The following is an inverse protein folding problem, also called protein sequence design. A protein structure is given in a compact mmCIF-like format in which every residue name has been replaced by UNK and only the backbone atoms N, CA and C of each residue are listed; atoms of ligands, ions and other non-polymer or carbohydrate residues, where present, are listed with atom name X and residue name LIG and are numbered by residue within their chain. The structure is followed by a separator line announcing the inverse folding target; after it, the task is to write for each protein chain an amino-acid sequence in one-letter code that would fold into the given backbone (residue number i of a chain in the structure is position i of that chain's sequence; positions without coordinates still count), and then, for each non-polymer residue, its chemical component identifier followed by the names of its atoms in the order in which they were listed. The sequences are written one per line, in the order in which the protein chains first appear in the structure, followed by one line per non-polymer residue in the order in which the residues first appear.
data_IF_395292773391
#
_entry.id   IF_395292773391
#
_cell.length_a   1.000
_cell.length_b   1.000
_cell.length_c   1.000
_cell.angle_alpha   90.00
_cell.angle_beta   90.00
_cell.angle_gamma   90.00
#
_symmetry.space_group_name_H-M   'P 1'
#
loop_
_entity.id
_entity.type
_entity.pdbx_description
1 polymer ?
#
# COMPACT_ATOMS: atom_id res chain seq x y z
N UNK A 1 -20.06 -20.11 -0.39
CA UNK A 1 -19.14 -20.31 -0.79
C UNK A 1 -19.26 -21.91 -1.04
N UNK A 2 -18.45 -22.76 -2.00
CA UNK A 2 -18.55 -24.55 -1.71
C UNK A 2 -16.60 -24.27 -1.55
N UNK A 3 -16.58 -25.31 -0.46
CA UNK A 3 -15.43 -26.11 0.07
C UNK A 3 -15.74 -27.33 -0.62
N UNK A 4 -15.31 -27.80 -1.42
CA UNK A 4 -14.44 -29.24 -1.88
C UNK A 4 -13.67 -29.86 -1.24
N UNK A 5 -13.60 -31.06 -0.64
CA UNK A 5 -12.43 -31.36 -0.76
C UNK A 5 -11.88 -32.33 -1.87
N UNK A 6 -10.27 -31.82 -1.93
CA UNK A 6 -9.52 -32.72 -3.25
C UNK A 6 -8.73 -33.83 -2.32
N UNK A 7 -9.35 -35.21 -2.54
CA UNK A 7 -8.23 -36.22 -2.28
C UNK A 7 -7.43 -36.31 -2.51
N UNK A 8 -6.14 -36.99 -2.12
CA UNK A 8 -4.49 -37.17 -2.24
C UNK A 8 -4.16 -35.78 -2.40
N UNK A 9 -4.69 -34.47 -2.22
CA UNK A 9 -3.74 -33.18 -2.37
C UNK A 9 -2.97 -32.49 -1.01
N UNK A 10 -2.63 -33.71 -0.56
CA UNK A 10 -1.79 -33.23 0.64
C UNK A 10 -0.38 -33.67 0.57
N UNK A 11 0.63 -33.31 1.05
CA UNK A 11 2.53 -33.40 0.88
C UNK A 11 2.79 -32.51 2.05
N UNK A 12 3.48 -34.28 2.61
CA UNK A 12 4.15 -34.21 4.00
C UNK A 12 5.22 -32.50 4.26
N UNK A 13 5.53 -31.95 5.02
CA UNK A 13 6.59 -31.22 4.97
C UNK A 13 7.24 -31.03 6.45
N UNK A 14 8.65 -31.73 6.75
CA UNK A 14 9.09 -32.02 7.71
C UNK A 14 9.42 -30.53 8.90
N UNK A 15 9.23 -29.61 8.39
CA UNK A 15 9.30 -27.94 9.41
C UNK A 15 7.86 -27.28 8.99
N UNK A 16 7.48 -26.72 10.30
CA UNK A 16 6.35 -25.00 10.41
C UNK A 16 6.74 -24.50 9.20
N UNK A 17 5.55 -24.55 9.00
CA UNK A 17 5.10 -23.34 7.12
C UNK A 17 5.12 -21.80 8.20
N UNK A 18 5.83 -20.51 8.16
CA UNK A 18 5.24 -19.40 8.35
C UNK A 18 4.59 -18.56 7.45
N UNK A 19 4.49 -18.90 6.48
CA UNK A 19 4.44 -17.40 5.23
C UNK A 19 4.04 -18.52 3.87
N UNK A 20 2.63 -18.13 3.32
CA UNK A 20 2.61 -18.48 1.83
C UNK A 20 2.27 -17.12 0.77
N UNK A 21 2.76 -17.97 -0.31
CA UNK A 21 2.43 -16.79 -1.34
C UNK A 21 2.02 -17.53 -2.75
N UNK A 22 1.29 -17.00 -3.58
CA UNK A 22 1.02 -17.73 -4.78
C UNK A 22 1.17 -16.73 -6.08
N UNK A 23 1.67 -17.01 -6.86
CA UNK A 23 1.98 -17.17 -8.25
C UNK A 23 0.20 -17.03 -9.39
N UNK A 24 -0.32 -15.71 -10.38
CA UNK A 24 -1.22 -15.74 -10.97
C UNK A 24 -1.32 -16.91 -11.83
N UNK A 25 0.12 -17.63 -12.01
CA UNK A 25 -0.27 -18.76 -12.71
C UNK A 25 -0.58 -20.27 -11.61
N UNK A 26 -0.41 -20.14 -10.28
CA UNK A 26 -1.25 -21.39 -9.38
C UNK A 26 -0.05 -21.82 -8.83
N UNK A 27 1.59 -21.26 -9.02
CA UNK A 27 2.30 -21.72 -8.04
C UNK A 27 2.05 -21.63 -7.06
N UNK A 28 2.61 -22.19 -5.78
CA UNK A 28 2.88 -22.14 -4.25
C UNK A 28 3.84 -22.24 -3.32
N UNK A 29 4.43 -21.17 -3.22
CA UNK A 29 5.42 -21.15 -2.27
C UNK A 29 4.82 -20.78 -0.64
N UNK A 30 6.16 -21.75 -0.14
CA UNK A 30 6.20 -21.58 0.92
C UNK A 30 7.40 -21.56 1.91
N UNK A 31 7.49 -20.10 2.85
CA UNK A 31 8.51 -20.33 3.80
C UNK A 31 8.54 -20.70 5.00
N UNK A 32 9.49 -21.53 5.18
CA UNK A 32 9.65 -22.16 6.59
C UNK A 32 10.57 -22.05 7.83
N UNK A 33 10.27 -22.77 8.64
CA UNK A 33 11.04 -22.75 9.96
C UNK A 33 12.44 -22.37 10.11
N UNK A 34 13.41 -23.39 8.95
CA UNK A 34 14.07 -23.23 8.39
C UNK A 34 15.00 -22.30 7.90
N UNK A 35 14.46 -21.23 7.52
CA UNK A 35 14.95 -19.95 6.45
C UNK A 35 14.29 -20.46 5.49
N UNK A 36 14.19 -21.60 4.39
CA UNK A 36 14.00 -22.14 3.32
C UNK A 36 12.64 -21.60 3.03
N UNK A 37 12.90 -21.43 1.54
CA UNK A 37 11.56 -21.29 0.76
C UNK A 37 11.33 -22.73 -0.24
N UNK A 38 9.60 -23.33 -0.22
CA UNK A 38 9.62 -24.44 -0.20
C UNK A 38 8.37 -24.14 -1.48
N UNK A 39 8.23 -25.41 -2.69
CA UNK A 39 7.23 -25.10 -3.61
C UNK A 39 6.43 -26.10 -3.54
N UNK A 40 4.79 -25.86 -3.32
CA UNK A 40 4.04 -27.03 -3.15
C UNK A 40 3.76 -27.22 -4.85
N UNK A 41 3.87 -28.09 -5.08
CA UNK A 41 3.70 -28.67 -6.68
C UNK A 41 2.66 -29.74 -6.59
N UNK A 42 1.26 -29.20 -7.50
CA UNK A 42 0.25 -30.03 -7.58
C UNK A 42 -0.27 -30.11 -8.91
N UNK A 43 -0.32 -31.94 -9.09
CA UNK A 43 -0.57 -31.83 -10.72
C UNK A 43 -1.75 -33.22 -10.88
N UNK A 44 -2.50 -33.12 -12.18
CA UNK A 44 -3.51 -34.46 -12.22
C UNK A 44 -3.37 -36.14 -12.01
N UNK A 45 -1.75 -36.10 -11.52
CA UNK A 45 -1.08 -37.45 -11.27
C UNK A 45 -0.81 -38.11 -12.18
N UNK A 46 -0.16 -39.33 -11.98
CA UNK A 46 0.04 -40.42 -12.78
C UNK A 46 0.49 -41.80 -11.53
N UNK A 47 0.15 -42.64 -12.13
CA UNK A 47 0.07 -43.64 -11.52
C UNK A 47 1.80 -43.94 -10.86
N UNK A 48 2.58 -43.46 -11.32
CA UNK A 48 3.76 -43.58 -10.37
C UNK A 48 4.24 -42.30 -9.89
N UNK A 49 3.20 -40.88 -9.82
CA UNK A 49 3.80 -39.36 -9.27
C UNK A 49 2.53 -39.67 -8.74
N UNK A 50 2.83 -39.01 -7.02
CA UNK A 50 1.74 -38.25 -6.47
C UNK A 50 1.69 -37.12 -6.57
N UNK A 51 0.00 -36.41 -6.39
CA UNK A 51 -0.57 -35.61 -6.84
C UNK A 51 0.13 -34.04 -6.16
N UNK A 52 0.66 -34.49 -5.05
CA UNK A 52 0.63 -33.31 -4.38
C UNK A 52 2.36 -33.47 -3.74
N UNK A 53 3.20 -32.50 -4.03
CA UNK A 53 4.22 -32.84 -3.34
C UNK A 53 4.94 -30.88 -2.87
N UNK A 54 6.08 -31.23 -2.10
CA UNK A 54 6.82 -29.97 -1.42
C UNK A 54 8.18 -30.23 -1.50
N UNK A 55 8.88 -29.23 -2.58
CA UNK A 55 10.33 -29.55 -3.25
C UNK A 55 10.49 -28.27 -3.04
N UNK A 56 11.98 -28.41 -1.54
CA UNK A 56 13.09 -26.96 -1.28
C UNK A 56 13.65 -26.64 -2.34
N UNK A 57 13.31 -25.57 -2.37
CA UNK A 57 13.94 -24.08 -3.86
C UNK A 57 15.65 -23.43 -3.31
N UNK A 58 15.28 -23.54 -1.94
CA UNK A 58 16.83 -22.88 -1.06
C UNK A 58 17.63 -23.37 -1.02
N UNK A 59 17.44 -24.49 -0.51
CA UNK A 59 18.60 -26.06 0.42
C UNK A 59 19.23 -26.32 -1.28
N UNK A 60 20.43 -26.08 -1.58
CA UNK A 60 21.83 -26.77 -2.07
C UNK A 60 21.78 -28.32 -1.69
N UNK A 61 21.96 -29.15 -2.86
CA UNK A 61 21.83 -30.85 -2.67
C UNK A 61 22.75 -30.87 -1.29
N UNK A 62 24.00 -30.04 -1.63
CA UNK A 62 24.91 -30.65 -0.07
C UNK A 62 24.65 -30.50 0.91
N UNK A 63 23.35 -29.78 1.45
CA UNK A 63 23.20 -29.09 2.77
C UNK A 63 21.97 -29.88 2.91
N UNK A 64 21.06 -30.81 2.33
CA UNK A 64 20.25 -31.60 2.02
C UNK A 64 20.31 -32.58 3.53
N UNK A 65 21.87 -33.25 2.98
CA UNK A 65 22.19 -34.67 3.65
C UNK A 65 22.91 -34.04 5.17
N UNK A 66 23.36 -32.40 5.71
CA UNK A 66 23.21 -32.32 7.03
C UNK A 66 22.41 -32.98 7.75
N UNK A 67 22.89 -34.05 9.10
CA UNK A 67 21.64 -34.27 9.60
C UNK A 67 21.10 -32.97 10.82
N UNK A 68 19.93 -32.80 11.12
CA UNK A 68 19.36 -31.93 11.60
C UNK A 68 19.63 -31.52 12.83
N UNK A 69 20.71 -32.65 13.88
CA UNK A 69 21.10 -32.86 15.13
C UNK A 69 22.70 -31.90 14.88
N UNK A 70 23.34 -31.75 13.67
CA UNK A 70 24.55 -30.82 13.23
C UNK A 70 24.64 -29.71 13.16
N UNK A 71 23.35 -28.97 13.31
CA UNK A 71 23.00 -27.73 13.15
C UNK A 71 23.73 -27.18 14.62
N UNK A 72 24.82 -26.85 14.75
CA UNK A 72 25.09 -25.94 16.10
C UNK A 72 25.19 -24.39 15.34
N UNK A 73 24.47 -24.10 16.24
CA UNK A 73 24.62 -22.17 16.16
C UNK A 73 23.23 -22.05 16.24
N UNK A 74 21.99 -22.63 16.34
CA UNK A 74 20.81 -22.07 16.77
C UNK A 74 19.44 -22.40 16.46
N UNK A 75 18.07 -21.94 17.09
CA UNK A 75 16.87 -21.93 15.77
C UNK A 75 17.40 -21.48 14.34
N UNK A 76 16.36 -21.88 13.77
CA UNK A 76 16.78 -21.01 12.23
C UNK A 76 16.56 -19.49 11.94
N UNK A 77 16.26 -18.98 10.98
CA UNK A 77 15.88 -17.57 11.03
C UNK A 77 14.77 -17.72 9.46
N UNK A 78 13.41 -18.01 10.21
CA UNK A 78 12.53 -18.51 9.56
C UNK A 78 12.06 -17.48 8.43
N UNK A 79 11.34 -17.75 7.39
CA UNK A 79 10.88 -17.08 6.45
C UNK A 79 9.37 -16.58 6.85
N UNK A 80 8.94 -15.52 7.42
CA UNK A 80 8.07 -14.62 8.07
C UNK A 80 6.95 -14.06 7.18
N UNK A 81 7.83 -13.56 6.09
CA UNK A 81 6.89 -13.23 5.06
C UNK A 81 7.15 -13.70 3.60
N UNK A 82 5.87 -13.61 2.65
CA UNK A 82 6.39 -13.72 1.28
C UNK A 82 6.08 -13.14 0.46
N UNK A 83 6.13 -12.21 -0.41
CA UNK A 83 5.70 -11.42 -1.44
C UNK A 83 5.65 -11.44 -2.72
N UNK A 84 4.68 -11.52 -4.15
CA UNK A 84 5.63 -12.12 -4.81
C UNK A 84 5.24 -10.54 -5.55
N UNK A 85 6.16 -10.15 -6.42
CA UNK A 85 5.98 -9.30 -7.77
C UNK A 85 5.72 -9.81 -9.13
N UNK A 86 3.85 -10.19 -9.45
CA UNK A 86 3.55 -10.72 -10.42
C UNK A 86 4.20 -10.03 -11.83
N UNK A 87 4.13 -8.84 -12.14
CA UNK A 87 4.56 -8.08 -13.12
C UNK A 87 6.02 -8.41 -14.02
N UNK A 88 6.98 -7.96 -12.61
CA UNK A 88 8.66 -9.04 -13.05
C UNK A 88 8.94 -9.97 -12.68
N UNK A 89 7.69 -11.12 -12.01
CA UNK A 89 8.17 -12.15 -12.01
C UNK A 89 9.20 -12.55 -11.13
N UNK A 90 8.93 -11.80 -9.64
CA UNK A 90 9.65 -11.82 -8.27
C UNK A 90 9.51 -12.31 -7.03
N UNK A 91 10.13 -13.12 -6.37
CA UNK A 91 9.58 -13.59 -5.08
C UNK A 91 10.76 -12.59 -4.20
N UNK A 92 9.68 -11.82 -3.37
CA UNK A 92 10.80 -11.45 -2.17
C UNK A 92 10.03 -12.29 -0.77
N UNK A 93 11.27 -12.40 -0.28
CA UNK A 93 11.03 -13.00 1.00
C UNK A 93 12.07 -12.42 2.31
N UNK A 94 10.85 -12.25 3.42
CA UNK A 94 11.01 -11.49 4.63
C UNK A 94 11.67 -12.46 5.96
N UNK A 95 13.10 -12.43 6.20
CA UNK A 95 12.85 -13.31 7.64
C UNK A 95 12.70 -12.52 8.85
N UNK A 96 12.98 -13.85 9.94
CA UNK A 96 12.90 -12.88 11.45
C UNK A 96 13.79 -12.50 12.19
N UNK A 97 15.14 -12.46 11.71
CA UNK A 97 15.90 -11.44 11.63
C UNK A 97 16.43 -10.05 10.51
N UNK A 98 15.17 -10.02 10.17
CA UNK A 98 14.69 -8.59 8.98
C UNK A 98 15.85 -8.79 7.72
N UNK A 99 16.06 -10.04 7.09
CA UNK A 99 16.39 -10.17 6.08
C UNK A 99 15.64 -10.49 4.54
N UNK A 100 16.40 -9.52 3.99
CA UNK A 100 15.04 -9.43 2.83
C UNK A 100 15.93 -10.31 1.75
N UNK A 101 15.32 -11.04 1.34
CA UNK A 101 15.63 -11.71 0.41
C UNK A 101 15.05 -11.77 -1.56
N UNK A 102 15.85 -11.36 -2.53
CA UNK A 102 14.91 -11.83 -3.63
C UNK A 102 14.90 -12.91 -4.42
N UNK A 103 14.41 -13.33 -4.96
CA UNK A 103 14.39 -14.42 -6.15
C UNK A 103 13.50 -14.10 -7.26
N UNK A 104 14.51 -14.53 -8.69
CA UNK A 104 13.58 -14.89 -10.08
C UNK A 104 12.61 -15.52 -9.92
N UNK A 105 11.67 -15.95 -10.55
CA UNK A 105 11.03 -16.75 -10.62
C UNK A 105 10.54 -17.21 -12.07
N UNK A 106 11.40 -17.80 -12.53
CA UNK A 106 11.40 -18.52 -14.02
C UNK A 106 10.61 -19.37 -14.33
N UNK A 107 9.78 -20.40 -14.86
CA UNK A 107 9.51 -21.15 -15.74
C UNK A 107 9.32 -22.33 -14.65
N UNK A 108 10.57 -22.62 -13.79
CA UNK A 108 11.08 -23.95 -13.80
C UNK A 108 11.88 -23.71 -12.65
N UNK A 109 12.04 -22.49 -12.30
CA UNK A 109 13.20 -22.51 -11.17
C UNK A 109 13.07 -21.39 -10.87
N UNK A 110 13.56 -21.54 -9.18
CA UNK A 110 13.72 -19.77 -8.40
C UNK A 110 14.84 -19.45 -8.27
N UNK A 111 15.12 -19.09 -8.83
CA UNK A 111 16.51 -18.51 -9.22
C UNK A 111 16.78 -17.32 -7.61
N UNK A 112 18.07 -18.20 -6.97
CA UNK A 112 18.40 -16.20 -5.63
C UNK A 112 18.78 -15.45 -6.64
N UNK A 113 18.74 -14.21 -6.02
CA UNK A 113 19.04 -12.97 -6.58
C UNK A 113 20.10 -12.66 -5.27
N UNK A 114 19.75 -11.15 -5.04
CA UNK A 114 20.74 -10.66 -3.67
C UNK A 114 19.70 -10.68 -2.81
N UNK A 115 20.43 -10.61 -1.35
CA UNK A 115 20.14 -10.66 0.09
C UNK A 115 20.33 -9.21 0.29
N UNK A 116 19.30 -8.45 1.30
CA UNK A 116 19.58 -7.14 1.62
C UNK A 116 19.76 -7.45 3.24
N UNK A 117 20.76 -7.40 4.18
CA UNK A 117 21.28 -7.33 5.35
C UNK A 117 21.49 -6.62 6.52
N UNK A 118 21.72 -6.16 7.05
CA UNK A 118 21.97 -4.98 8.14
C UNK A 118 20.99 -4.00 7.72
N UNK A 119 20.48 -3.63 8.01
CA UNK A 119 19.30 -2.38 7.37
C UNK A 119 20.00 -1.16 7.73
N UNK A 120 20.23 -1.48 9.05
CA UNK A 120 20.42 0.16 10.20
C UNK A 120 21.81 0.72 9.00
N UNK A 121 22.85 -0.28 9.04
CA UNK A 121 24.35 -0.06 8.30
C UNK A 121 23.54 0.24 6.32
N UNK A 122 22.91 -0.20 5.99
CA UNK A 122 22.71 -0.18 4.23
C UNK A 122 22.07 1.25 4.46
N UNK A 123 21.28 1.86 5.20
CA UNK A 123 20.71 3.35 5.30
C UNK A 123 21.77 4.47 6.06
N UNK A 124 22.42 4.22 6.65
CA UNK A 124 23.10 5.44 7.45
C UNK A 124 22.99 6.21 6.81
N UNK A 125 23.70 6.66 5.96
CA UNK A 125 23.54 7.56 5.06
C UNK A 125 22.64 8.23 4.03
N UNK A 126 21.27 7.68 4.69
CA UNK A 126 19.71 8.18 3.91
C UNK A 126 19.40 8.88 5.12
N UNK A 127 19.27 8.91 6.50
CA UNK A 127 18.28 9.66 7.17
C UNK A 127 19.23 11.01 7.32
N UNK A 128 18.67 12.54 8.13
CA UNK A 128 19.16 13.37 8.27
C UNK A 128 20.40 13.57 8.98
N UNK A 129 20.88 14.43 9.36
CA UNK A 129 22.18 14.47 10.57
C UNK A 129 21.64 14.64 11.33
N UNK A 130 22.25 13.52 12.60
CA UNK A 130 21.86 13.47 13.93
C UNK A 130 20.89 12.33 14.30
N UNK A 131 19.86 11.84 13.49
CA UNK A 131 19.56 10.34 13.76
C UNK A 131 19.93 9.29 13.81
N UNK A 132 20.03 8.97 14.98
CA UNK A 132 20.11 7.97 16.08
C UNK A 132 19.37 6.81 15.54
N UNK A 133 19.61 5.36 14.81
CA UNK A 133 18.51 4.96 14.76
C UNK A 133 19.07 2.95 15.84
N UNK A 134 18.82 2.74 16.90
CA UNK A 134 18.79 1.57 17.01
C UNK A 134 18.60 0.24 16.19
N UNK A 135 19.26 -0.81 16.86
CA UNK A 135 19.20 -2.21 15.41
C UNK A 135 17.46 -2.43 15.69
N UNK A 136 16.78 -2.06 16.73
CA UNK A 136 15.36 -2.81 16.90
C UNK A 136 14.46 -1.25 15.92
N UNK A 137 14.88 -0.14 15.67
CA UNK A 137 14.02 0.70 14.71
C UNK A 137 14.24 0.12 13.27
N UNK A 138 15.12 -0.41 13.48
CA UNK A 138 15.52 -0.84 11.90
C UNK A 138 15.22 -2.40 11.73
N UNK A 139 14.46 -3.23 12.71
CA UNK A 139 13.48 -4.49 12.83
C UNK A 139 12.42 -4.28 11.95
N UNK A 140 12.42 -4.53 10.41
CA UNK A 140 11.16 -5.09 9.26
C UNK A 140 10.13 -5.73 10.12
N UNK A 141 9.11 -5.34 10.17
CA UNK A 141 7.45 -5.84 10.20
C UNK A 141 6.89 -6.76 9.18
N UNK A 142 7.42 -5.90 7.74
CA UNK A 142 6.27 -5.70 6.87
C UNK A 142 7.35 -5.32 5.41
N UNK A 143 6.64 -6.48 4.69
CA UNK A 143 7.26 -6.03 3.41
C UNK A 143 6.07 -5.70 1.88
N UNK A 144 6.34 -5.17 1.02
CA UNK A 144 5.24 -4.85 -0.06
C UNK A 144 5.62 -4.52 -1.45
N UNK A 145 5.24 -5.11 -1.94
CA UNK A 145 5.83 -5.19 -3.57
C UNK A 145 5.22 -3.97 -4.64
N UNK A 146 6.42 -3.26 -5.01
CA UNK A 146 5.86 -2.34 -5.92
C UNK A 146 5.73 -2.15 -7.32
N UNK A 147 4.21 -2.02 -7.70
CA UNK A 147 4.69 -3.12 -9.23
C UNK A 147 4.94 -1.48 -9.92
N UNK A 148 5.18 -1.99 -11.66
CA UNK A 148 5.76 -1.34 -12.39
C UNK A 148 4.82 0.04 -12.68
N UNK A 149 3.50 -0.02 -12.93
CA UNK A 149 2.33 1.13 -13.06
C UNK A 149 2.58 2.27 -11.83
N UNK A 150 3.44 1.91 -10.70
CA UNK A 150 3.74 2.85 -9.74
C UNK A 150 5.07 3.27 -9.83
N UNK A 151 6.25 2.36 -9.49
CA UNK A 151 7.51 2.61 -10.39
C UNK A 151 8.28 2.14 -10.65
N UNK A 152 9.14 2.19 -12.04
CA UNK A 152 10.23 1.09 -12.64
C UNK A 152 11.52 1.11 -11.63
N UNK A 153 12.07 2.32 -10.88
CA UNK A 153 12.89 2.03 -9.92
C UNK A 153 12.57 1.13 -9.00
N UNK A 154 11.54 1.45 -8.23
CA UNK A 154 10.93 1.00 -7.03
C UNK A 154 10.42 -0.58 -6.97
N UNK A 155 11.11 -0.95 -6.27
CA UNK A 155 10.62 -2.65 -6.65
C UNK A 155 9.75 -3.10 -5.24
N UNK A 156 10.12 -2.59 -3.97
CA UNK A 156 9.72 -3.41 -2.75
C UNK A 156 9.88 -2.06 -1.62
N UNK A 157 8.69 -2.27 -0.67
CA UNK A 157 9.28 -1.31 0.53
C UNK A 157 9.04 -1.83 1.72
N UNK A 158 9.77 -1.83 2.25
CA UNK A 158 10.31 -2.49 3.83
C UNK A 158 9.62 -1.42 4.98
N UNK A 159 8.89 -1.71 6.05
CA UNK A 159 8.61 -1.10 7.09
C UNK A 159 9.20 -1.71 8.20
N UNK A 160 10.04 -0.38 9.11
CA UNK A 160 10.31 -1.25 10.37
C UNK A 160 9.74 -0.97 11.35
N UNK A 161 9.76 -1.46 12.46
CA UNK A 161 8.94 -0.92 13.64
C UNK A 161 8.82 -0.17 14.58
N UNK A 162 10.23 1.09 14.21
CA UNK A 162 10.19 2.12 14.20
C UNK A 162 8.93 3.18 13.38
N UNK A 163 8.63 2.58 12.35
CA UNK A 163 7.41 2.72 11.34
C UNK A 163 8.38 3.53 9.95
N UNK A 164 9.69 3.80 10.16
CA UNK A 164 10.54 4.11 8.74
C UNK A 164 9.83 2.93 8.09
N UNK A 165 10.29 3.56 6.24
CA UNK A 165 10.02 3.09 5.03
C UNK A 165 10.68 2.90 4.36
N UNK A 166 11.54 1.82 3.99
CA UNK A 166 13.18 1.83 2.82
C UNK A 166 11.95 1.72 1.64
N UNK A 167 12.41 2.49 0.97
CA UNK A 167 12.20 2.47 -0.55
C UNK A 167 13.30 1.38 -0.97
N UNK A 168 13.23 0.48 -1.30
CA UNK A 168 14.49 -0.80 -1.89
C UNK A 168 14.57 -1.37 -3.56
N UNK A 169 15.37 -0.77 -4.30
CA UNK A 169 15.33 -1.65 -5.78
C UNK A 169 16.31 -2.23 -5.63
N UNK A 170 15.88 -2.90 -6.99
CA UNK A 170 17.04 -4.32 -7.71
C UNK A 170 17.61 -3.87 -8.58
N UNK A 171 18.95 -3.87 -8.67
CA UNK A 171 20.06 -3.69 -9.69
C UNK A 171 20.14 -5.24 -10.44
N UNK A 172 20.07 -5.69 -11.42
CA UNK A 172 20.86 -6.22 -12.35
C UNK A 172 22.37 -5.65 -13.06
N UNK A 173 23.03 -6.78 -13.45
CA UNK A 173 24.23 -6.31 -14.26
C UNK A 173 23.14 -7.04 -15.93
N UNK A 174 23.07 -5.75 -16.59
CA UNK A 174 23.61 -6.32 -18.30
C UNK A 174 25.10 -6.29 -18.67
N UNK A 175 25.45 -7.50 -18.88
CA UNK A 175 26.44 -7.72 -19.24
C UNK A 175 26.77 -6.99 -20.69
N UNK A 176 27.18 -6.15 -20.76
CA UNK A 176 28.11 -4.85 -22.04
C UNK A 176 28.96 -3.87 -21.57
N UNK A 177 30.22 -4.33 -21.42
CA UNK A 177 31.23 -2.97 -20.94
C UNK A 177 30.51 -1.86 -21.89
N UNK A 178 30.82 -0.85 -20.86
CA UNK A 178 30.81 0.57 -21.89
C UNK A 178 29.59 1.57 -21.10
N UNK A 179 30.76 2.65 -20.27
CA UNK A 179 29.94 3.49 -19.61
C UNK A 179 29.16 3.97 -20.58
N UNK A 180 28.26 4.54 -20.72
CA UNK A 180 27.02 6.21 -21.09
C UNK A 180 26.10 5.76 -21.14
N UNK A 181 25.77 6.62 -19.70
CA UNK A 181 24.05 6.92 -20.08
C UNK A 181 23.00 5.86 -20.04
N UNK A 182 22.86 5.10 -20.03
CA UNK A 182 21.16 3.69 -19.71
C UNK A 182 20.58 3.87 -18.76
N UNK A 183 19.25 4.23 -18.42
CA UNK A 183 18.66 4.23 -17.29
C UNK A 183 18.48 2.91 -16.62
N UNK A 184 18.85 2.53 -15.65
CA UNK A 184 19.06 1.74 -14.72
C UNK A 184 17.97 0.15 -14.91
N UNK A 185 16.76 0.76 -15.71
CA UNK A 185 15.95 -0.06 -15.44
C UNK A 185 15.18 -1.47 -16.32
N UNK A 186 16.25 -1.99 -16.30
CA UNK A 186 15.88 -3.34 -16.84
C UNK A 186 15.20 -4.32 -16.22
N UNK A 187 14.13 -4.64 -17.26
CA UNK A 187 13.14 -5.79 -16.32
C UNK A 187 14.02 -6.86 -15.78
N UNK A 188 15.34 -6.76 -14.91
CA UNK A 188 15.99 -7.75 -15.02
C UNK A 188 15.52 -8.87 -14.73
N UNK A 189 15.55 -9.93 -15.29
CA UNK A 189 15.02 -11.38 -15.06
C UNK A 189 15.75 -12.07 -14.36
N UNK A 190 16.53 -11.69 -13.60
CA UNK A 190 17.77 -11.85 -12.44
C UNK A 190 18.61 -10.77 -11.96
N UNK A 191 17.36 -10.19 -10.55
CA UNK A 191 17.86 -9.25 -9.69
C UNK A 191 19.09 -9.98 -8.81
N UNK A 192 20.39 -9.59 -8.88
CA UNK A 192 22.08 -9.67 -8.27
C UNK A 192 21.82 -9.04 -7.09
N UNK A 193 21.26 -7.86 -7.11
CA UNK A 193 21.25 -6.83 -5.28
C UNK A 193 20.25 -6.55 -5.50
N UNK A 194 19.99 -5.92 -4.10
CA UNK A 194 18.74 -4.90 -3.58
C UNK A 194 19.96 -3.98 -2.92
N UNK A 195 19.06 -2.68 -3.08
CA UNK A 195 19.60 -1.29 -2.36
C UNK A 195 18.62 -0.32 -1.59
N UNK A 196 19.00 -0.03 -0.67
CA UNK A 196 17.87 0.90 -0.10
C UNK A 196 18.06 2.21 -1.29
N UNK A 197 17.08 2.55 -1.95
CA UNK A 197 17.29 3.75 -2.29
C UNK A 197 17.01 5.46 -1.99
N UNK A 198 15.71 4.95 -0.96
CA UNK A 198 15.34 6.34 -0.26
C UNK A 198 14.61 5.38 1.24
N UNK A 199 14.28 6.61 2.12
CA UNK A 199 13.96 6.39 3.31
C UNK A 199 12.72 6.91 3.85
N UNK A 200 11.78 7.23 4.12
CA UNK A 200 10.96 8.09 4.79
C UNK A 200 10.68 7.32 6.28
N UNK A 201 10.76 8.64 7.45
CA UNK A 201 10.86 8.26 8.77
C UNK A 201 9.10 8.35 9.07
N UNK A 202 8.65 7.52 10.04
CA UNK A 202 7.31 7.57 10.51
C UNK A 202 6.94 9.22 10.91
N UNK A 203 6.01 9.82 10.93
CA UNK A 203 5.71 10.99 10.87
C UNK A 203 5.08 11.03 12.34
N UNK A 204 4.38 10.49 12.83
CA UNK A 204 3.29 9.71 14.09
C UNK A 204 4.52 9.99 15.27
N UNK A 205 4.44 10.67 16.42
CA UNK A 205 5.24 10.73 17.36
C UNK A 205 4.79 9.91 18.15
N UNK A 206 3.80 8.68 18.08
CA UNK A 206 3.29 7.79 18.95
C UNK A 206 4.83 7.26 20.05
N UNK A 207 3.94 7.22 20.72
CA UNK A 207 5.46 6.44 22.19
C UNK A 207 4.21 4.96 21.66
N UNK A 208 5.39 3.93 20.81
CA UNK A 208 5.52 2.57 20.53
C UNK A 208 6.13 1.92 19.48
N UNK A 209 5.42 0.63 19.44
CA UNK A 209 6.47 -0.28 17.93
C UNK A 209 5.07 -0.51 17.11
N UNK A 210 5.34 -0.78 16.11
CA UNK A 210 4.80 -1.38 14.83
C UNK A 210 4.56 -2.82 15.19
N UNK A 211 3.28 -2.94 15.03
CA UNK A 211 2.93 -4.58 15.49
C UNK A 211 2.35 -5.49 14.00
N UNK A 212 1.70 -4.32 13.11
CA UNK A 212 1.15 -5.03 11.87
C UNK A 212 0.62 -3.52 10.68
N UNK A 213 1.31 -3.63 9.63
CA UNK A 213 0.76 -2.56 8.57
C UNK A 213 0.66 -3.20 7.54
N UNK A 214 -0.27 -2.87 6.54
CA UNK A 214 -0.85 -3.07 5.06
C UNK A 214 -0.22 -1.41 4.55
N UNK A 215 0.08 -1.65 2.88
CA UNK A 215 0.92 -0.40 2.37
C UNK A 215 0.20 -0.87 1.28
N UNK A 216 -0.75 0.21 0.22
CA UNK A 216 -1.49 -0.01 -0.86
C UNK A 216 -1.39 1.43 -1.20
N UNK A 217 -0.89 1.21 -2.93
CA UNK A 217 -1.38 2.57 -3.48
C UNK A 217 -1.10 3.84 -3.16
N UNK A 218 -0.16 3.61 -2.25
CA UNK A 218 0.94 5.16 -1.88
C UNK A 218 0.20 5.33 -0.33
N UNK A 219 -0.47 4.29 0.36
CA UNK A 219 -1.33 4.41 1.75
C UNK A 219 -0.67 3.90 2.61
N UNK A 220 -0.36 4.30 3.56
CA UNK A 220 -0.34 2.69 4.65
C UNK A 220 -1.16 2.77 5.72
N UNK A 221 -1.47 2.16 6.60
CA UNK A 221 -2.32 1.72 7.76
C UNK A 221 -1.45 0.65 8.50
N UNK A 222 -1.28 1.38 9.71
CA UNK A 222 -0.39 0.52 10.86
C UNK A 222 -1.19 0.81 12.07
N UNK A 223 -0.77 -0.93 13.03
CA UNK A 223 -1.07 -0.49 14.05
C UNK A 223 0.28 -0.30 15.23
N UNK A 224 0.27 0.41 16.14
CA UNK A 224 1.24 1.21 16.78
C UNK A 224 0.85 0.37 18.37
N UNK A 225 1.29 -0.32 18.80
CA UNK A 225 1.32 -0.69 20.37
C UNK A 225 1.74 0.30 21.41
N UNK A 226 1.51 0.47 21.99
CA UNK A 226 2.23 2.01 23.14
C UNK A 226 3.03 1.06 23.87
N UNK A 227 4.44 0.95 24.04
CA UNK A 227 5.13 0.41 24.71
C UNK A 227 5.18 0.74 26.09
N UNK A 228 4.77 0.22 27.29
CA UNK A 228 4.75 0.49 29.08
C UNK A 228 5.27 2.31 28.79
N UNK A 229 4.51 2.96 28.89
CA UNK A 229 5.25 3.88 30.35
C UNK A 229 5.47 3.22 31.30
N UNK A 230 6.92 3.25 32.02
CA UNK A 230 7.47 2.28 32.81
C UNK A 230 6.52 3.39 33.94
N UNK A 231 6.16 2.57 34.44
CA UNK A 231 5.29 3.02 35.62
C UNK A 231 6.46 2.94 36.72
N UNK A 232 7.12 4.08 37.03
CA UNK A 232 8.21 4.45 38.41
C UNK A 232 6.50 4.38 39.71
N UNK A 233 6.45 3.36 40.33
CA UNK A 233 5.63 3.12 40.82
C UNK A 233 5.59 3.98 42.40
N UNK A 234 5.22 5.42 42.50
CA UNK A 234 5.07 6.13 43.76
C UNK A 234 3.76 5.63 44.24
N UNK A 235 4.25 4.87 45.25
CA UNK A 235 3.03 4.82 46.27
C UNK A 235 2.66 6.16 47.36
N UNK A 236 1.30 6.54 46.71
CA UNK A 236 0.82 7.21 47.76
C UNK A 236 -0.96 7.06 47.63
N UNK A 237 -1.56 6.22 47.96
CA UNK A 237 -2.90 5.80 48.47
C UNK A 237 -3.46 6.99 48.69
N UNK A 238 -4.54 7.07 47.53
CA UNK A 238 -5.89 7.88 48.06
C UNK A 238 -7.20 7.57 47.28
N UNK A 239 -8.16 6.63 47.83
CA UNK A 239 -9.01 6.39 46.54
C UNK A 239 -9.39 6.93 45.69
N UNK A 240 -10.00 6.14 44.65
CA UNK A 240 -11.12 7.12 43.84
C UNK A 240 -10.61 6.71 42.06
N UNK A 241 -11.71 5.75 41.94
CA UNK A 241 -11.68 5.58 40.51
C UNK A 241 -10.49 4.72 39.38
N UNK A 242 -10.94 3.39 39.75
CA UNK A 242 -10.20 2.20 39.12
C UNK A 242 -9.84 2.10 37.92
N UNK A 243 -9.65 3.01 36.95
CA UNK A 243 -9.36 2.97 35.30
C UNK A 243 -8.60 2.18 35.49
N UNK A 244 -8.89 1.01 34.46
CA UNK A 244 -8.06 0.14 33.93
C UNK A 244 -7.62 0.78 32.48
N UNK A 245 -6.41 1.14 32.84
CA UNK A 245 -5.53 1.92 31.67
C UNK A 245 -5.42 0.98 30.95
N UNK A 246 -6.18 1.36 29.72
CA UNK A 246 -6.06 0.04 28.33
C UNK A 246 -4.62 0.21 27.57
N UNK A 247 -4.53 -1.33 27.21
CA UNK A 247 -3.20 -1.34 25.93
C UNK A 247 -4.11 -0.47 25.52
N UNK A 248 -3.82 0.98 25.19
CA UNK A 248 -3.63 1.67 23.98
C UNK A 248 -3.01 1.44 22.05
N UNK A 249 -3.84 0.64 21.87
CA UNK A 249 -3.61 0.39 21.06
C UNK A 249 -4.21 1.37 19.75
N UNK A 250 -3.10 1.84 18.66
CA UNK A 250 -3.52 2.90 17.84
C UNK A 250 -3.36 2.48 16.67
N UNK A 251 -3.91 3.20 15.83
CA UNK A 251 -4.19 2.85 14.61
C UNK A 251 -3.95 4.21 13.74
N UNK A 252 -2.41 4.39 13.11
CA UNK A 252 -1.91 4.51 11.72
C UNK A 252 -2.34 5.15 10.88
N UNK A 253 -2.27 5.97 10.15
CA UNK A 253 -3.46 6.18 8.74
C UNK A 253 -2.28 7.04 8.42
N UNK A 254 -1.07 6.91 7.43
CA UNK A 254 -0.83 7.88 6.33
C UNK A 254 -1.16 7.64 5.09
N UNK A 255 -1.29 9.15 4.13
CA UNK A 255 -1.40 8.89 3.02
C UNK A 255 -0.16 9.82 2.21
N UNK A 256 0.13 9.56 1.08
CA UNK A 256 0.85 10.08 0.30
C UNK A 256 -0.26 10.76 -0.62
N UNK A 257 -0.04 12.30 -1.04
CA UNK A 257 -0.47 13.12 -1.58
C UNK A 257 0.58 13.98 -2.67
N UNK A 258 0.07 14.08 -3.68
CA UNK A 258 1.15 15.20 -4.60
C UNK A 258 0.51 16.60 -4.20
N UNK A 259 0.94 17.54 -3.79
CA UNK A 259 -0.09 18.84 -4.08
C UNK A 259 0.42 19.24 -5.37
N UNK A 260 -0.80 19.22 -5.90
CA UNK A 260 -0.69 20.19 -7.09
C UNK A 260 0.67 21.60 -7.37
N UNK A 261 1.36 21.72 -8.29
CA UNK A 261 1.90 22.67 -8.56
C UNK A 261 1.06 24.21 -8.48
N UNK A 262 1.26 25.06 -7.57
CA UNK A 262 0.58 26.18 -7.66
C UNK A 262 1.56 27.39 -7.68
N UNK A 263 2.85 27.41 -8.11
CA UNK A 263 3.47 28.17 -8.10
C UNK A 263 3.75 28.63 -9.35
N UNK A 264 4.29 30.22 -9.40
CA UNK A 264 4.67 30.85 -10.82
C UNK A 264 5.71 30.14 -11.30
N UNK A 265 5.89 30.13 -12.39
CA UNK A 265 6.57 29.68 -13.98
C UNK A 265 8.03 29.80 -14.04
N UNK A 266 8.36 29.79 -13.04
CA UNK A 266 9.48 29.80 -12.99
C UNK A 266 10.40 28.81 -12.14
N UNK A 267 9.59 27.74 -11.73
CA UNK A 267 10.09 26.33 -11.24
C UNK A 267 9.65 24.96 -12.06
N UNK A 268 10.08 24.96 -13.20
CA UNK A 268 9.42 24.36 -13.94
C UNK A 268 10.21 23.19 -14.22
N UNK A 269 11.43 22.79 -13.56
CA UNK A 269 11.85 21.70 -12.89
C UNK A 269 12.27 21.18 -11.79
N UNK A 270 11.27 21.37 -10.90
CA UNK A 270 11.44 20.68 -10.04
C UNK A 270 10.04 20.29 -9.34
N UNK A 271 10.02 18.65 -9.50
CA UNK A 271 9.06 17.80 -8.98
C UNK A 271 8.36 18.57 -7.78
N UNK A 272 6.68 18.94 -8.00
CA UNK A 272 5.93 19.03 -6.38
C UNK A 272 6.33 18.39 -5.66
N UNK A 273 6.29 19.30 -4.49
CA UNK A 273 6.46 18.78 -3.03
C UNK A 273 5.72 17.64 -2.93
N UNK A 274 6.72 16.39 -2.27
CA UNK A 274 5.53 14.95 -1.47
C UNK A 274 5.23 15.50 -0.32
N UNK A 275 3.41 15.58 0.14
CA UNK A 275 3.11 15.73 1.17
C UNK A 275 2.38 14.22 1.93
N UNK A 276 2.61 14.32 3.06
CA UNK A 276 1.91 13.14 3.46
C UNK A 276 1.02 13.85 5.00
N UNK A 277 0.03 12.97 4.69
CA UNK A 277 -1.24 13.16 5.58
C UNK A 277 -1.34 12.52 6.84
N UNK A 278 -1.32 12.27 7.66
CA UNK A 278 -1.28 11.11 8.85
C UNK A 278 -2.46 11.53 9.93
N UNK A 279 -3.15 10.02 10.13
CA UNK A 279 -3.99 10.65 11.17
C UNK A 279 -4.27 9.44 12.42
N UNK A 280 -4.31 9.49 13.02
CA UNK A 280 -4.49 8.78 14.41
C UNK A 280 -5.76 8.17 15.02
N UNK A 281 -6.25 6.60 14.68
CA UNK A 281 -7.55 6.28 15.42
C UNK A 281 -7.45 5.45 16.30
N UNK A 282 -7.74 5.38 17.60
CA UNK A 282 -8.10 4.42 18.68
C UNK A 282 -8.93 2.99 18.18
N UNK A 283 -8.01 1.86 18.10
CA UNK A 283 -8.66 1.08 17.27
C UNK A 283 -7.99 -0.35 17.98
N UNK A 284 -8.84 -1.03 19.02
CA UNK A 284 -8.10 -1.99 20.37
C UNK A 284 -7.56 -3.32 19.62
N UNK A 285 -6.30 -3.45 19.95
CA UNK A 285 -5.99 -4.65 19.79
C UNK A 285 -5.96 -5.27 18.48
N UNK A 286 -5.77 -4.47 17.04
CA UNK A 286 -5.46 -4.88 15.90
C UNK A 286 -4.83 -5.77 15.44
N UNK A 287 -4.90 -6.89 14.88
CA UNK A 287 -4.43 -8.14 14.79
C UNK A 287 -3.92 -8.25 13.67
N UNK A 288 -4.64 -7.94 12.36
CA UNK A 288 -4.09 -8.06 10.89
C UNK A 288 -4.84 -7.06 10.38
N UNK A 289 -4.21 -6.09 9.27
CA UNK A 289 -4.59 -5.42 8.44
C UNK A 289 -4.62 -5.56 6.75
N UNK A 290 -5.52 -5.31 6.29
CA UNK A 290 -5.49 -5.63 4.85
C UNK A 290 -6.30 -4.73 4.09
N UNK A 291 -5.74 -4.31 2.51
CA UNK A 291 -6.66 -3.38 1.49
C UNK A 291 -7.38 -4.41 1.18
N UNK A 292 -8.63 -3.86 0.68
CA UNK A 292 -10.05 -4.64 0.73
C UNK A 292 -10.70 -3.11 -0.78
N UNK A 293 -11.55 -4.18 -1.73
CA UNK A 293 -11.44 -3.14 -3.05
C UNK A 293 -10.83 -3.69 -4.51
N UNK A 294 -11.49 -2.72 -5.49
CA UNK A 294 -10.59 -2.88 -6.70
C UNK A 294 -9.08 -2.53 -6.47
N UNK A 295 -8.22 -3.52 -7.39
CA UNK A 295 -7.03 -3.23 -7.40
C UNK A 295 -7.10 -1.89 -8.60
N UNK A 296 -7.28 -0.84 -8.34
CA UNK A 296 -7.21 0.44 -9.03
C UNK A 296 -5.86 0.75 -9.06
N UNK A 297 -5.57 0.96 -10.95
CA UNK A 297 -4.47 1.05 -11.13
C UNK A 297 -3.47 2.32 -10.59
N UNK A 298 -2.46 1.65 -9.88
CA UNK A 298 -1.59 3.15 -9.00
C UNK A 298 -1.29 4.70 -9.44
N UNK A 299 -2.34 4.89 -10.83
CA UNK A 299 -2.19 5.88 -10.73
C UNK A 299 -1.87 7.00 -9.92
N UNK A 300 -0.88 7.66 -9.64
CA UNK A 300 -1.29 9.01 -8.27
C UNK A 300 -1.88 9.90 -8.56
N UNK A 301 -3.00 9.96 -9.91
CA UNK A 301 -3.96 10.86 -10.57
C UNK A 301 -4.69 10.07 -10.20
N UNK A 302 -4.97 9.34 -9.41
CA UNK A 302 -6.13 9.07 -9.04
C UNK A 302 -6.73 9.53 -7.76
N UNK A 303 -7.09 11.14 -7.76
CA UNK A 303 -7.68 11.63 -7.04
C UNK A 303 -8.81 11.49 -7.72
N UNK A 304 -9.56 10.70 -8.41
CA UNK A 304 -10.67 10.89 -9.02
C UNK A 304 -12.04 10.57 -8.17
N UNK A 305 -12.21 11.92 -7.90
CA UNK A 305 -13.79 11.95 -7.11
C UNK A 305 -14.88 10.94 -7.69
N UNK A 306 -14.73 10.00 -8.70
CA UNK A 306 -15.36 9.46 -9.48
C UNK A 306 -15.04 7.75 -8.77
N UNK A 307 -14.29 7.58 -8.70
CA UNK A 307 -13.88 5.94 -7.88
C UNK A 307 -14.28 5.81 -6.80
N UNK A 308 -14.32 4.34 -6.82
CA UNK A 308 -14.47 3.71 -4.79
C UNK A 308 -13.91 4.01 -4.18
N UNK A 309 -14.06 4.83 -3.14
CA UNK A 309 -12.96 4.90 -2.19
C UNK A 309 -11.84 3.72 -1.86
N UNK A 310 -10.96 3.56 -1.66
CA UNK A 310 -10.14 2.54 -1.19
C UNK A 310 -10.54 2.06 0.16
N UNK A 311 -10.71 1.05 0.63
CA UNK A 311 -10.80 0.55 1.97
C UNK A 311 -9.60 -0.60 2.40
N UNK A 312 -9.95 -0.29 4.08
CA UNK A 312 -8.68 -0.95 4.63
C UNK A 312 -9.40 -2.08 5.79
N UNK A 313 -9.47 -3.24 6.02
CA UNK A 313 -10.02 -4.02 6.68
C UNK A 313 -9.04 -4.15 8.42
N UNK A 314 -9.60 -3.73 9.32
CA UNK A 314 -8.69 -4.28 10.80
C UNK A 314 -9.37 -5.22 11.24
N UNK A 315 -8.68 -6.58 11.64
CA UNK A 315 -9.59 -7.50 12.05
C UNK A 315 -8.52 -7.34 13.73
N UNK A 316 -9.42 -7.60 14.55
CA UNK A 316 -9.35 -7.55 15.98
C UNK A 316 -9.63 -8.65 16.76
N UNK A 317 -9.54 -8.95 17.60
CA UNK A 317 -10.36 -10.35 18.22
C UNK A 317 -12.12 -9.94 18.73
N UNK A 318 -12.32 -8.74 18.57
CA UNK A 318 -14.08 -8.55 18.81
C UNK A 318 -14.37 -7.90 17.52
N UNK A 319 -13.65 -7.56 16.13
CA UNK A 319 -14.17 -7.48 15.47
C UNK A 319 -13.74 -7.10 13.56
N UNK A 320 -14.06 -7.21 12.66
CA UNK A 320 -13.84 -6.44 11.53
C UNK A 320 -14.24 -4.67 11.62
N UNK A 321 -13.25 -3.94 11.36
CA UNK A 321 -13.31 -2.63 11.41
C UNK A 321 -13.02 -1.81 9.83
N UNK A 322 -13.99 -1.51 8.95
CA UNK A 322 -13.80 -1.56 7.69
C UNK A 322 -13.53 -0.09 7.78
N UNK A 323 -12.72 0.95 7.53
CA UNK A 323 -11.56 1.86 7.47
C UNK A 323 -11.57 2.32 6.07
N UNK A 324 -12.39 3.61 5.46
CA UNK A 324 -12.29 4.37 3.68
C UNK A 324 -11.47 5.06 3.99
N UNK A 325 -10.93 5.23 2.65
CA UNK A 325 -9.61 6.61 2.36
C UNK A 325 -10.99 7.37 2.51
N UNK A 326 -10.96 8.75 2.86
CA UNK A 326 -11.64 9.78 2.49
C UNK A 326 -11.52 10.30 1.00
N UNK A 327 -12.48 10.41 0.06
CA UNK A 327 -12.08 11.15 -1.64
C UNK A 327 -12.25 12.79 -1.41
N UNK A 328 -11.25 13.40 -2.29
CA UNK A 328 -11.09 14.68 -2.16
C UNK A 328 -12.60 15.53 -2.56
N UNK A 329 -13.36 14.56 -2.97
CA UNK A 329 -14.85 15.38 -2.98
C UNK A 329 -15.49 15.55 -1.38
N UNK A 330 -15.21 14.27 -0.77
CA UNK A 330 -16.09 13.86 0.52
C UNK A 330 -15.15 14.93 1.43
N UNK A 331 -14.09 15.61 1.32
CA UNK A 331 -13.39 16.42 1.98
C UNK A 331 -13.94 17.78 1.60
N UNK A 332 -14.07 18.65 0.63
CA UNK A 332 -14.60 19.18 -0.09
C UNK A 332 -16.08 19.55 0.41
N UNK A 333 -16.66 18.50 0.43
CA UNK A 333 -18.24 18.76 0.57
C UNK A 333 -18.15 18.61 2.29
N UNK A 334 -17.13 18.07 3.30
CA UNK A 334 -17.24 18.27 4.70
C UNK A 334 -16.89 19.93 4.95
N UNK A 335 -16.13 20.23 4.24
CA UNK A 335 -15.47 21.87 4.53
C UNK A 335 -16.18 22.97 4.38
N UNK A 336 -17.32 22.35 3.04
CA UNK A 336 -18.34 23.49 3.15
C UNK A 336 -19.70 22.95 3.42
N UNK A 337 -19.50 21.93 4.55
CA UNK A 337 -20.38 21.76 5.90
C UNK A 337 -20.55 22.00 6.55
N UNK A 338 -19.01 22.66 7.34
CA UNK A 338 -18.84 23.18 8.50
C UNK A 338 -19.71 24.43 9.10
N UNK A 339 -20.70 24.38 9.89
CA UNK A 339 -21.55 25.64 10.27
C UNK A 339 -20.84 26.69 11.38
N UNK A 340 -19.33 26.59 11.40
CA UNK A 340 -18.79 27.97 12.64
C UNK A 340 -18.27 29.29 12.04
N UNK A 341 -18.30 29.41 10.68
CA UNK A 341 -17.66 30.75 10.08
C UNK A 341 -18.57 30.93 9.12
N UNK A 342 -18.69 32.43 9.20
CA UNK A 342 -19.28 33.58 8.31
C UNK A 342 -18.81 33.26 6.90
N UNK A 343 -19.81 33.85 6.07
CA UNK A 343 -19.18 33.60 4.35
C UNK A 343 -17.96 34.08 4.19
N UNK A 344 -17.51 35.57 4.71
CA UNK A 344 -16.22 35.26 4.01
C UNK A 344 -15.10 34.63 4.86
N UNK A 345 -15.29 33.92 5.76
CA UNK A 345 -13.88 33.30 6.77
C UNK A 345 -14.33 31.96 6.22
N UNK A 346 -15.05 31.39 5.15
CA UNK A 346 -15.11 29.87 4.97
C UNK A 346 -14.20 30.41 3.48
N UNK A 347 -14.45 31.60 3.05
CA UNK A 347 -13.19 31.71 1.99
C UNK A 347 -12.01 31.80 1.86
N UNK A 348 -11.64 32.36 3.12
CA UNK A 348 -10.19 32.03 3.63
C UNK A 348 -9.68 30.74 4.11
N UNK A 349 -10.97 30.01 4.89
CA UNK A 349 -10.36 28.37 5.70
C UNK A 349 -10.49 27.64 4.02
N UNK A 350 -11.25 27.94 3.43
CA UNK A 350 -11.24 27.03 1.81
C UNK A 350 -9.88 27.01 0.97
N UNK A 351 -9.52 27.97 1.79
CA UNK A 351 -8.00 28.61 0.69
C UNK A 351 -6.91 27.90 1.93
N UNK A 352 -6.96 27.82 3.18
CA UNK A 352 -6.34 27.48 3.77
C UNK A 352 -5.86 25.92 4.42
N UNK A 353 -7.07 25.37 4.13
CA UNK A 353 -6.69 23.45 3.81
C UNK A 353 -6.55 22.85 2.41
N UNK A 354 -7.07 23.93 1.65
CA UNK A 354 -7.19 23.58 0.49
C UNK A 354 -6.75 24.27 -0.80
N UNK A 355 -5.41 24.92 -0.84
CA UNK A 355 -4.90 25.52 -2.19
C UNK A 355 -5.13 24.62 -2.89
N UNK A 356 -6.23 24.28 -3.42
CA UNK A 356 -6.71 23.54 -4.60
C UNK A 356 -6.84 24.11 -5.46
N UNK A 357 -5.78 23.41 -6.68
CA UNK A 357 -6.22 23.88 -8.07
C UNK A 357 -7.46 24.70 -8.26
N UNK A 358 -7.80 25.94 -8.93
CA UNK A 358 -8.81 26.51 -8.82
C UNK A 358 -9.70 25.37 -9.91
N UNK A 359 -9.09 25.05 -11.03
CA UNK A 359 -9.82 23.90 -11.70
C UNK A 359 -9.95 22.50 -11.57
N UNK A 360 -9.70 21.81 -10.42
CA UNK A 360 -10.20 21.22 -9.12
C UNK A 360 -11.17 21.32 -8.56
N UNK A 361 -11.31 22.89 -7.80
CA UNK A 361 -12.03 23.18 -7.28
C UNK A 361 -13.10 23.64 -8.12
N UNK A 362 -13.25 23.74 -9.24
CA UNK A 362 -14.24 24.15 -10.42
C UNK A 362 -14.88 22.38 -10.48
N UNK A 363 -13.98 21.58 -11.23
CA UNK A 363 -14.27 20.17 -11.08
C UNK A 363 -15.63 19.59 -9.97
N UNK A 364 -14.81 19.76 -8.65
CA UNK A 364 -15.05 19.30 -7.76
C UNK A 364 -16.86 19.73 -7.56
N UNK A 365 -17.21 21.12 -7.85
CA UNK A 365 -18.19 21.78 -7.69
C UNK A 365 -19.27 21.00 -8.42
N UNK A 366 -18.83 21.20 -9.76
CA UNK A 366 -19.56 20.23 -11.35
C UNK A 366 -20.21 19.23 -10.71
N UNK A 367 -19.30 17.98 -9.82
CA UNK A 367 -19.52 17.04 -9.50
C UNK A 367 -20.61 17.21 -8.20
N UNK A 368 -20.79 17.81 -7.18
CA UNK A 368 -21.00 18.22 -6.42
C UNK A 368 -22.50 18.28 -7.11
N UNK A 369 -23.15 19.38 -7.87
CA UNK A 369 -24.19 19.35 -8.84
C UNK A 369 -24.59 18.94 -9.72
N UNK A 370 -24.03 17.55 -10.30
CA UNK A 370 -24.27 16.27 -10.67
C UNK A 370 -25.20 15.60 -9.98
N UNK A 371 -24.12 14.78 -8.53
CA UNK A 371 -24.89 14.43 -7.73
C UNK A 371 -25.76 14.70 -7.31
N UNK A 372 -26.00 15.74 -7.14
CA UNK A 372 -27.48 16.69 -6.30
C UNK A 372 -28.50 16.49 -7.20
N UNK A 373 -28.51 16.62 -8.56
CA UNK A 373 -29.11 16.27 -9.56
C UNK A 373 -29.63 15.15 -9.60
N UNK A 374 -28.75 14.10 -9.26
CA UNK A 374 -29.00 12.47 -10.02
C UNK A 374 -30.58 12.26 -8.93
N UNK A 375 -30.39 13.08 -7.61
CA UNK A 375 -31.52 12.27 -6.41
C UNK A 375 -32.41 12.87 -6.86
N UNK A 376 -32.92 13.71 -7.72
CA UNK A 376 -34.29 14.25 -8.21
C UNK A 376 -34.81 13.36 -8.95
N UNK A 377 -33.81 12.90 -9.96
CA UNK A 377 -34.76 11.56 -11.20
C UNK A 377 -33.44 10.89 -11.16
N UNK A 378 -33.96 9.57 -11.34
CA UNK A 378 -33.57 7.92 -11.12
C UNK A 378 -33.44 7.65 -12.45
N UNK A 379 -33.93 8.51 -13.77
CA UNK A 379 -33.26 7.73 -15.11
C UNK A 379 -32.05 8.30 -15.75
N UNK A 380 -31.23 8.74 -14.95
CA UNK A 380 -29.99 9.16 -15.40
C UNK A 380 -28.97 9.34 -14.52
N UNK A 381 -29.05 8.40 -13.41
CA UNK A 381 -28.14 8.38 -12.37
C UNK A 381 -26.77 7.64 -13.11
N UNK A 382 -25.50 8.46 -13.04
CA UNK A 382 -24.67 7.83 -13.10
C UNK A 382 -23.75 6.53 -12.51
N UNK A 383 -23.03 6.07 -13.02
CA UNK A 383 -22.64 4.39 -12.05
C UNK A 383 -21.81 5.13 -11.37
N UNK A 384 -22.56 5.89 -9.98
CA UNK A 384 -21.91 6.66 -9.02
C UNK A 384 -22.24 5.70 -7.41
N UNK A 385 -21.62 4.98 -7.14
CA UNK A 385 -21.75 4.28 -5.81
C UNK A 385 -22.50 5.17 -4.32
N UNK A 386 -23.29 4.59 -3.84
CA UNK A 386 -23.99 5.18 -3.02
C UNK A 386 -23.08 5.61 -1.72
N UNK A 387 -22.45 6.82 -0.98
CA UNK A 387 -21.85 6.85 -0.16
C UNK A 387 -22.40 6.88 1.06
N UNK A 388 -22.32 6.15 1.99
CA UNK A 388 -22.69 6.11 3.32
C UNK A 388 -22.41 7.50 4.30
N UNK A 389 -22.61 8.41 3.91
CA UNK A 389 -22.46 9.95 4.48
C UNK A 389 -23.96 10.64 3.89
N UNK A 390 -24.36 11.19 4.90
CA UNK A 390 -25.56 11.93 4.50
C UNK A 390 -25.97 13.15 3.17
N UNK A 391 -26.59 12.71 2.53
CA UNK A 391 -27.07 13.78 1.24
C UNK A 391 -25.87 15.05 1.12
N UNK A 392 -25.83 15.34 -0.04
CA UNK A 392 -25.44 16.85 -0.32
C UNK A 392 -26.74 18.02 0.28
N UNK A 393 -26.27 18.94 1.26
CA UNK A 393 -27.31 19.67 1.86
C UNK A 393 -27.75 20.73 1.03
N UNK A 394 -28.80 21.29 1.09
CA UNK A 394 -29.14 22.48 -0.12
C UNK A 394 -28.08 23.72 0.09
N UNK A 395 -27.58 24.03 1.50
CA UNK A 395 -26.14 24.67 1.60
C UNK A 395 -25.19 24.50 0.75
N UNK A 396 -24.77 23.88 0.50
CA UNK A 396 -23.23 23.11 -0.15
C UNK A 396 -23.72 23.15 -1.61
N UNK A 397 -25.13 22.79 -1.93
CA UNK A 397 -25.69 23.19 -3.30
C UNK A 397 -25.31 24.56 -3.58
N UNK A 398 -25.54 25.43 -2.82
CA UNK A 398 -25.89 27.04 -2.82
C UNK A 398 -24.55 27.18 -3.32
N UNK A 399 -23.62 27.07 -2.59
CA UNK A 399 -22.34 27.81 -2.88
C UNK A 399 -21.42 27.01 -4.04
N UNK A 400 -21.61 25.93 -4.23
CA UNK A 400 -21.06 25.38 -5.48
C UNK A 400 -21.63 25.82 -6.97
N UNK A 401 -22.85 26.31 -6.65
CA UNK A 401 -23.44 27.36 -8.15
C UNK A 401 -23.56 28.66 -8.10
N UNK A 402 -22.57 28.87 -6.99
CA UNK A 402 -22.45 30.36 -6.64
C UNK A 402 -20.64 30.21 -7.47
N UNK A 403 -20.04 29.39 -6.68
CA UNK A 403 -18.39 29.71 -7.40
C UNK A 403 -18.46 29.18 -8.99
N UNK A 404 -19.46 28.41 -9.26
CA UNK A 404 -19.27 28.03 -10.19
C UNK A 404 -19.52 29.13 -11.62
N UNK A 405 -20.05 29.64 -11.13
CA UNK A 405 -21.01 31.11 -12.08
C UNK A 405 -19.54 32.17 -11.78
N UNK A 406 -19.06 31.96 -10.84
CA UNK A 406 -17.57 33.14 -10.57
C UNK A 406 -16.49 32.51 -11.12
N UNK A 407 -16.24 31.06 -11.58
CA UNK A 407 -15.43 30.20 -12.08
C UNK A 407 -15.78 30.54 -14.32
N UNK A 408 -17.03 30.44 -14.09
CA UNK A 408 -17.71 30.77 -15.68
C UNK A 408 -17.34 32.30 -16.11
N UNK A 409 -17.01 33.08 -15.38
CA UNK A 409 -16.54 34.77 -15.23
C UNK A 409 -15.53 35.00 -16.00
N UNK A 410 -14.24 33.79 -15.41
CA UNK A 410 -12.88 34.07 -15.06
C UNK A 410 -12.77 33.30 -16.17
N UNK A 411 -13.73 32.50 -17.41
CA UNK A 411 -13.57 32.07 -18.49
C UNK A 411 -12.58 30.78 -18.43
N UNK A 412 -11.32 30.87 -18.67
CA UNK A 412 -10.58 29.51 -19.03
C UNK A 412 -10.36 28.49 -17.60
N UNK A 413 -10.69 28.98 -16.24
CA UNK A 413 -11.07 28.01 -15.35
C UNK A 413 -12.04 27.49 -15.61
N UNK A 414 -13.21 27.62 -16.00
CA UNK A 414 -14.09 27.35 -16.28
C UNK A 414 -14.39 25.77 -16.88
N UNK A 415 -13.90 26.14 -17.98
CA UNK A 415 -14.00 25.41 -19.21
C UNK A 415 -13.17 24.32 -18.73
N UNK A 416 -11.80 24.50 -18.07
CA UNK A 416 -10.41 23.38 -17.41
C UNK A 416 -11.13 22.32 -16.51
N UNK A 417 -11.74 23.45 -15.86
CA UNK A 417 -12.75 22.30 -14.96
C UNK A 417 -13.50 21.52 -15.01
N UNK A 418 -14.68 21.80 -16.48
CA UNK A 418 -15.15 21.06 -16.95
C UNK A 418 -14.68 19.83 -17.79
N UNK A 419 -13.63 20.10 -18.68
CA UNK A 419 -13.17 19.26 -19.06
C UNK A 419 -12.30 18.02 -18.26
N UNK A 420 -11.68 18.36 -17.20
CA UNK A 420 -11.30 17.81 -15.88
C UNK A 420 -12.46 16.51 -15.76
N UNK A 421 -13.53 17.38 -15.51
CA UNK A 421 -14.57 16.41 -14.62
C UNK A 421 -15.15 15.02 -15.92
N UNK A 422 -15.18 15.63 -17.19
CA UNK A 422 -15.67 15.07 -18.47
C UNK A 422 -14.30 14.00 -18.50
N UNK A 423 -13.09 14.37 -18.69
CA UNK A 423 -12.04 13.13 -18.49
C UNK A 423 -12.07 12.27 -17.70
N UNK A 424 -12.25 12.36 -16.49
CA UNK A 424 -12.67 11.86 -15.55
C UNK A 424 -13.60 10.92 -15.76
N UNK A 425 -14.64 11.57 -16.22
CA UNK A 425 -15.98 10.41 -16.74
C UNK A 425 -15.73 9.22 -17.42
N UNK A 426 -15.04 9.75 -18.68
CA UNK A 426 -14.63 9.52 -20.06
C UNK A 426 -13.50 8.60 -19.90
N UNK A 427 -12.80 8.71 -19.27
CA UNK A 427 -11.24 8.37 -18.89
C UNK A 427 -10.94 6.56 -19.05
N UNK A 428 -11.98 6.00 -18.49
CA UNK A 428 -12.13 4.67 -18.38
C UNK A 428 -12.79 3.69 -19.67
N UNK A 429 -13.45 4.51 -20.44
CA UNK A 429 -13.80 3.95 -21.61
C UNK A 429 -13.25 4.74 -23.18
N UNK A 430 -12.65 5.78 -22.40
CA UNK A 430 -11.91 6.72 -23.78
C UNK A 430 -10.70 5.93 -24.59
N UNK A 431 -10.19 5.07 -24.01
CA UNK A 431 -8.95 4.10 -25.09
C UNK A 431 -9.88 2.26 -25.02
N UNK A 432 -11.02 2.22 -24.72
CA UNK A 432 -11.37 0.97 -24.76
C UNK A 432 -12.03 1.10 -26.39
N UNK A 433 -11.89 0.17 -27.00
CA UNK A 433 -12.33 -0.59 -28.46
C UNK A 433 -13.88 -0.50 -28.14
N UNK A 434 -14.71 0.02 -28.64
CA UNK A 434 -16.17 -0.28 -28.88
C UNK A 434 -16.78 -1.05 -29.37
N UNK A 435 -15.87 -1.95 -30.51
CA UNK A 435 -16.12 -3.28 -31.21
C UNK A 435 -14.98 -3.81 -30.98
N UNK A 436 -15.51 -4.73 -29.85
CA UNK A 436 -14.50 -6.25 -29.96
C UNK A 436 -15.07 -7.53 -31.20
N UNK A 437 -14.23 -7.19 -32.27
CA UNK A 437 -14.10 -8.05 -33.23
C UNK A 437 -14.61 -9.47 -32.81
N UNK A 438 -15.91 -10.12 -32.99
CA UNK A 438 -16.27 -11.44 -32.17
C UNK A 438 -15.74 -12.36 -33.61
N UNK A 439 -14.74 -12.59 -34.03
CA UNK A 439 -13.75 -13.54 -34.58
C UNK A 439 -13.65 -14.50 -34.05
N UNK A 440 -14.47 -15.20 -33.67
CA UNK A 440 -15.00 -16.66 -33.60
C UNK A 440 -14.61 -17.67 -34.34
N UNK A 441 -12.93 -17.77 -35.13
CA UNK A 441 -12.96 -18.94 -35.94
C UNK A 441 -13.08 -20.39 -34.99
N UNK A 442 -13.91 -20.55 -35.35
CA UNK A 442 -14.66 -22.14 -34.58
C UNK A 442 -13.94 -22.94 -35.95
N UNK A 443 -12.69 -23.69 -35.33
CA UNK A 443 -11.39 -24.75 -35.78
C UNK A 443 -11.50 -25.71 -34.78
#
# INVERSE_FOLDING_TARGET
MYLVELPDMSAPLPVSVHSIASTDDGRVFLGTGDGCIHQLTYDSGSFFRKRCRTNNKTRGWAMRLVPSFLRIGGEGDPVIQLKVDKDRRMLFALTRRSRIHCFSISKEKLSKGGCLKNIQTASSGLFPAGTTLTADDTSIVSIETVPPSVSYSIHLIAVARSGCRYYISTTGRSSSQGAILTPPYSLALNPKTLRIAAVRQFLCNLPGQLSTCCISGGSMLASVHSAKASSKRSTSETEGVRSQVGRDNVVSFVALSRSDPVLPSDRRNQPPPLVETSQTLPLPNVVAITAYGTKSSASPTETSSLGQPKRFLCLSPAAVTVMSRQRPIERFIRSLSHPGLAMGEREREGEGEHQANPVETMCMCLQVLVQAGSSESPSLALPMSPSATGGVGPGVTTVCRQRVRQFLEQGLVGIDGAVLLLSRILGPIYDRQFLVDNDVKFK
#
